data_IF_517074092419
#
_entry.id   IF_517074092419
#
_cell.length_a   1.000
_cell.length_b   1.000
_cell.length_c   1.000
_cell.angle_alpha   90.00
_cell.angle_beta   90.00
_cell.angle_gamma   90.00
#
_symmetry.space_group_name_H-M   'P 1'
#
loop_
_entity.id
_entity.type
_entity.pdbx_description
1 polymer ?
#
# COMPACT_ATOMS: atom_id res chain seq x y z
N UNK A 1 2.48 17.19 10.60
CA UNK A 1 2.55 17.26 9.43
C UNK A 1 2.51 16.45 8.64
N UNK A 2 1.77 16.28 7.43
CA UNK A 2 1.80 15.31 6.58
C UNK A 2 3.21 15.24 5.94
N UNK A 3 3.99 14.28 5.77
CA UNK A 3 5.40 14.15 5.27
C UNK A 3 5.15 14.11 2.89
N UNK A 4 6.10 13.96 2.86
CA UNK A 4 6.15 13.49 1.57
C UNK A 4 6.11 12.40 1.11
N UNK A 5 5.97 11.47 0.07
CA UNK A 5 5.70 10.20 -0.61
C UNK A 5 7.04 10.17 -0.75
N UNK A 6 8.21 9.10 -0.33
CA UNK A 6 9.37 9.17 -1.18
C UNK A 6 10.55 9.50 -0.55
N UNK A 7 9.67 10.62 0.57
CA UNK A 7 10.69 10.79 2.26
C UNK A 7 10.97 10.66 3.48
N UNK A 8 11.96 10.62 4.07
CA UNK A 8 12.29 9.65 5.32
C UNK A 8 11.44 10.25 6.26
N UNK A 9 10.70 11.16 5.92
CA UNK A 9 9.11 11.44 7.16
C UNK A 9 7.79 11.66 6.56
N UNK A 10 7.93 10.81 5.01
CA UNK A 10 6.28 9.96 4.88
C UNK A 10 5.52 9.47 5.97
N UNK A 11 4.38 9.57 5.90
CA UNK A 11 3.35 9.13 6.07
C UNK A 11 2.81 7.67 5.37
N UNK A 12 2.91 6.41 5.60
CA UNK A 12 2.38 5.54 4.56
C UNK A 12 1.68 4.69 4.72
N UNK A 13 0.66 4.41 3.76
CA UNK A 13 -0.39 3.56 3.73
C UNK A 13 -0.08 2.34 3.14
N UNK A 14 -0.71 1.05 4.39
CA UNK A 14 -0.72 -0.18 3.08
C UNK A 14 -1.89 -0.37 3.70
N UNK A 15 -2.35 -0.87 2.14
CA UNK A 15 -3.78 -1.16 1.79
C UNK A 15 -4.09 -3.30 1.80
N UNK A 16 -4.25 -3.71 2.48
CA UNK A 16 -4.47 -5.02 2.47
C UNK A 16 -5.82 -5.40 2.07
N UNK A 17 -5.56 -5.79 0.90
CA UNK A 17 -6.89 -5.93 -0.21
C UNK A 17 -6.47 -4.57 -1.61
N UNK A 18 -6.88 -5.19 -2.37
CA UNK A 18 -5.92 -3.55 -3.63
C UNK A 18 -7.60 -3.58 -4.59
N UNK A 19 -8.46 -3.92 -4.38
CA UNK A 19 -9.95 -4.10 -5.27
C UNK A 19 -10.56 -2.69 -5.57
N UNK A 20 -11.06 -2.21 -6.45
CA UNK A 20 -11.65 -1.01 -6.65
C UNK A 20 -11.72 0.10 -5.95
N UNK A 21 -11.99 -0.66 -4.93
CA UNK A 21 -12.35 0.27 -3.62
C UNK A 21 -10.92 0.87 -3.09
N UNK A 22 -9.94 -0.08 -2.91
CA UNK A 22 -9.22 0.22 -2.30
C UNK A 22 -8.16 1.24 -3.25
N UNK A 23 -8.19 1.57 -4.58
CA UNK A 23 -8.19 2.21 -5.73
C UNK A 23 -8.35 3.47 -5.86
N UNK A 24 -9.75 3.78 -5.15
CA UNK A 24 -10.55 5.39 -4.49
C UNK A 24 -9.24 5.60 -3.62
N UNK A 25 -9.25 4.92 -2.39
CA UNK A 25 -8.53 5.10 -1.42
C UNK A 25 -6.87 5.65 -1.39
N UNK A 26 -6.72 4.69 -2.48
CA UNK A 26 -5.28 5.30 -3.05
C UNK A 26 -4.77 6.10 -3.61
N UNK A 27 -6.08 6.70 -4.20
CA UNK A 27 -5.79 7.98 -5.11
C UNK A 27 -6.29 8.99 -4.29
N UNK A 28 -7.20 9.05 -3.26
CA UNK A 28 -7.47 10.37 -2.10
C UNK A 28 -5.77 9.95 -1.17
N UNK A 29 -5.61 9.31 -0.72
CA UNK A 29 -4.14 9.21 -0.12
C UNK A 29 -3.22 9.68 -0.95
N UNK A 30 -2.49 9.41 -2.01
CA UNK A 30 -2.32 10.51 -3.01
C UNK A 30 -2.10 11.61 -3.20
N UNK A 31 -3.50 12.24 -3.38
CA UNK A 31 -3.46 13.69 -3.62
C UNK A 31 -3.15 14.24 -2.00
N UNK A 32 -3.30 13.66 -0.99
CA UNK A 32 -2.79 14.03 0.26
C UNK A 32 -1.14 14.05 0.40
N UNK A 33 -0.41 13.46 -0.52
CA UNK A 33 1.21 13.23 -0.39
C UNK A 33 1.20 11.80 0.36
N UNK A 34 0.34 10.83 0.51
CA UNK A 34 0.72 9.69 1.54
C UNK A 34 1.43 8.48 0.45
N UNK A 35 2.37 8.25 0.92
CA UNK A 35 3.20 6.74 0.19
C UNK A 35 2.46 5.81 0.35
N UNK A 36 1.90 5.51 -0.55
CA UNK A 36 0.41 4.34 -0.80
C UNK A 36 1.61 3.16 -0.81
N UNK A 37 1.39 1.52 -0.38
CA UNK A 37 1.58 0.78 -0.82
C UNK A 37 0.21 -0.60 -0.69
N UNK A 38 0.37 -1.19 -2.18
CA UNK A 38 -0.88 -2.04 -1.81
C UNK A 38 -0.45 -3.46 -2.14
N UNK A 39 -1.53 -4.25 -1.35
CA UNK A 39 -0.94 -5.83 -1.22
C UNK A 39 -2.48 -6.21 -1.68
N UNK A 40 -2.15 -7.30 -2.05
CA UNK A 40 -3.25 -8.39 -2.81
C UNK A 40 -2.79 -9.88 -2.71
N UNK A 41 -3.97 -10.83 -3.39
CA UNK A 41 -3.50 -12.29 -3.79
C UNK A 41 -2.99 -12.25 -4.86
N UNK A 42 -3.11 -11.34 -5.91
CA UNK A 42 -2.71 -11.43 -7.70
C UNK A 42 -1.89 -10.06 -7.47
N UNK A 43 -1.20 -10.19 -8.88
CA UNK A 43 -0.12 -9.08 -9.47
C UNK A 43 -1.53 -7.99 -10.13
N UNK A 44 -1.55 -7.05 -10.46
CA UNK A 44 -2.29 -5.77 -10.85
C UNK A 44 -3.90 -5.79 -10.66
N UNK A 45 -3.75 -5.79 -9.47
CA UNK A 45 -4.88 -5.26 -8.62
C UNK A 45 -5.27 -4.02 -8.94
N UNK A 46 -6.84 -3.57 -8.92
CA UNK A 46 -6.65 -2.16 -9.07
C UNK A 46 -5.93 -1.31 -8.38
N UNK A 47 -5.81 -1.11 -7.20
CA UNK A 47 -5.19 -0.13 -6.27
C UNK A 47 -3.57 0.01 -7.00
N UNK A 48 -3.27 -1.56 -6.85
CA UNK A 48 -1.36 -1.02 -7.42
C UNK A 48 -1.24 -0.71 -8.40
N UNK A 49 -2.44 -0.23 -9.75
CA UNK A 49 -1.99 0.52 -10.83
C UNK A 49 -1.71 1.78 -10.07
N UNK A 50 -1.81 2.19 -9.42
CA UNK A 50 -2.10 3.74 -8.51
C UNK A 50 -0.65 3.68 -7.26
N UNK A 51 -0.74 2.44 -6.81
CA UNK A 51 0.22 3.09 -5.59
C UNK A 51 1.46 3.29 -6.19
N UNK A 52 2.60 3.32 -4.69
CA UNK A 52 4.22 3.48 -5.28
C UNK A 52 5.09 2.11 -5.03
N UNK A 53 3.99 1.54 -4.45
CA UNK A 53 4.62 0.17 -4.73
C UNK A 53 3.47 -0.78 -4.37
N UNK A 54 3.89 -2.40 -4.58
CA UNK A 54 2.79 -3.36 -4.65
C UNK A 54 3.44 -4.44 -4.44
N UNK A 55 2.33 -5.78 -3.43
CA UNK A 55 3.17 -6.82 -3.17
C UNK A 55 1.85 -7.75 -3.46
N UNK A 56 2.55 -9.06 -3.63
CA UNK A 56 1.58 -10.04 -4.27
C UNK A 56 1.93 -11.22 -3.43
N UNK A 57 1.17 -11.09 -2.06
CA UNK A 57 1.69 -12.79 -1.23
C UNK A 57 -0.17 -13.01 -0.83
N UNK A 58 -0.21 -14.17 -0.02
CA UNK A 58 -1.12 -14.67 0.76
C UNK A 58 -1.80 -13.95 1.58
N UNK A 59 -3.04 -13.44 1.16
CA UNK A 59 -3.60 -12.53 2.24
C UNK A 59 -4.04 -12.97 3.60
N UNK A 60 -4.03 -14.50 3.87
CA UNK A 60 -4.49 -15.06 5.11
C UNK A 60 -3.30 -15.82 5.85
N UNK A 61 -2.09 -15.50 5.41
CA UNK A 61 -0.52 -16.34 5.73
C UNK A 61 -0.03 -14.57 6.77
N UNK A 62 -0.20 -15.23 8.15
CA UNK A 62 0.43 -14.36 8.90
C UNK A 62 1.86 -13.89 9.24
N UNK A 63 2.62 -14.92 8.89
CA UNK A 63 3.98 -14.70 8.97
C UNK A 63 4.39 -13.88 7.22
N UNK A 64 3.98 -14.29 6.21
CA UNK A 64 3.95 -13.66 5.21
C UNK A 64 3.81 -11.44 5.16
N UNK A 65 2.32 -11.51 5.47
CA UNK A 65 1.93 -10.46 6.30
C UNK A 65 2.21 -9.70 7.12
N UNK A 66 3.31 -10.50 8.14
CA UNK A 66 4.45 -9.65 9.06
C UNK A 66 5.52 -9.20 8.60
N UNK A 67 6.20 -10.14 7.63
CA UNK A 67 7.08 -9.75 6.62
C UNK A 67 6.96 -8.58 6.45
N UNK A 68 6.17 -8.35 5.26
CA UNK A 68 5.51 -6.97 4.68
C UNK A 68 5.72 -6.32 5.48
N UNK A 69 4.69 -6.15 6.45
CA UNK A 69 4.96 -4.58 7.48
C UNK A 69 6.52 -4.70 8.38
N UNK A 70 6.84 -5.38 8.25
CA UNK A 70 8.19 -5.45 8.54
C UNK A 70 8.91 -4.71 7.46
N UNK A 71 9.30 -5.32 5.84
CA UNK A 71 9.79 -4.64 5.39
C UNK A 71 9.27 -3.19 4.89
N UNK A 72 8.08 -2.82 4.85
CA UNK A 72 7.67 -1.39 4.64
C UNK A 72 7.25 -0.46 5.87
N UNK A 73 7.07 -0.59 6.47
CA UNK A 73 7.31 -0.18 7.91
C UNK A 73 5.98 0.83 7.60
N UNK A 74 4.53 0.71 7.12
CA UNK A 74 3.77 1.94 7.27
C UNK A 74 3.19 2.43 8.32
#
# INVERSE_FOLDING_TARGET
MIGTAYTDNAIRLLLLGSGELGKEVAIEAQRLGIEVIAADRYAHAPAMQVAHRSHVLPMLDPDALRALIEQERP
#
